data_IF_058662118130
#
_entry.id   IF_058662118130
#
_cell.length_a   1.000
_cell.length_b   1.000
_cell.length_c   1.000
_cell.angle_alpha   90.00
_cell.angle_beta   90.00
_cell.angle_gamma   90.00
#
_symmetry.space_group_name_H-M   'P 1'
#
loop_
_entity.id
_entity.type
_entity.pdbx_description
1 polymer ?
#
# COMPACT_ATOMS: atom_id res chain seq x y z
N UNK A 1 21.67 4.35 -6.28
CA UNK A 1 21.46 4.74 -7.64
C UNK A 1 22.05 5.46 -8.58
N UNK A 2 23.65 5.05 -8.78
CA UNK A 2 24.35 5.79 -9.44
C UNK A 2 24.61 6.87 -9.56
N UNK A 3 24.29 7.56 -7.90
CA UNK A 3 24.69 9.61 -7.89
C UNK A 3 23.13 10.09 -8.08
N UNK A 4 22.21 9.35 -8.70
CA UNK A 4 20.85 9.68 -9.17
C UNK A 4 20.03 10.26 -7.64
N UNK A 5 19.42 11.48 -7.47
CA UNK A 5 18.65 11.20 -6.66
C UNK A 5 16.56 10.24 -7.25
N UNK A 6 16.18 9.88 -5.90
CA UNK A 6 15.07 8.93 -6.37
C UNK A 6 14.26 9.48 -5.14
N UNK A 7 12.69 9.91 -5.92
CA UNK A 7 11.91 9.97 -5.04
C UNK A 7 11.17 9.06 -5.26
N UNK A 8 10.49 7.84 -4.30
CA UNK A 8 9.72 7.02 -3.99
C UNK A 8 7.98 7.62 -4.30
N UNK A 9 6.96 7.31 -4.85
CA UNK A 9 5.49 7.78 -4.27
C UNK A 9 4.77 6.55 -4.73
N UNK A 10 4.04 6.18 -3.73
CA UNK A 10 3.12 5.36 -3.44
C UNK A 10 2.03 5.02 -2.50
N UNK A 11 1.28 3.99 -2.47
CA UNK A 11 0.77 3.59 -1.29
C UNK A 11 1.27 2.21 -1.12
N UNK A 12 1.67 1.80 0.31
CA UNK A 12 1.78 0.12 0.97
C UNK A 12 0.45 -0.60 0.93
N UNK A 13 -0.70 0.19 1.07
CA UNK A 13 -1.62 -0.94 1.46
C UNK A 13 -2.42 -1.34 -0.15
N UNK A 14 -1.68 -1.30 -1.44
CA UNK A 14 -2.33 -2.12 -2.53
C UNK A 14 -1.22 -3.02 -2.08
N UNK A 15 -2.36 -4.24 -3.23
CA UNK A 15 -1.80 -5.36 -3.11
C UNK A 15 -0.21 -5.74 -3.26
N UNK A 16 -0.29 -6.58 -2.72
CA UNK A 16 1.09 -7.37 -2.48
C UNK A 16 1.58 -7.40 -4.39
N UNK A 17 2.78 -7.50 -4.43
CA UNK A 17 3.26 -7.85 -6.06
C UNK A 17 2.87 -9.40 -6.56
N UNK A 18 2.65 -9.82 -6.99
CA UNK A 18 2.13 -11.10 -7.68
C UNK A 18 3.39 -11.76 -8.27
N UNK A 19 3.94 -12.44 -7.44
CA UNK A 19 4.94 -13.57 -7.84
C UNK A 19 4.87 -14.78 -8.51
N UNK A 20 4.91 -14.89 -9.59
CA UNK A 20 5.11 -15.92 -10.42
C UNK A 20 5.42 -16.96 -9.84
N UNK A 21 4.73 -18.10 -10.56
CA UNK A 21 5.51 -19.61 -9.90
C UNK A 21 6.72 -19.85 -10.35
N UNK A 22 7.59 -19.36 -11.53
CA UNK A 22 8.83 -19.35 -12.37
C UNK A 22 9.67 -18.48 -11.39
N UNK A 23 8.84 -17.29 -10.62
CA UNK A 23 9.90 -16.36 -9.65
C UNK A 23 9.87 -16.79 -8.54
N UNK A 24 9.19 -17.74 -7.81
CA UNK A 24 8.73 -18.22 -6.27
C UNK A 24 10.18 -18.20 -5.62
N UNK A 25 10.97 -19.38 -6.50
CA UNK A 25 12.16 -20.19 -5.83
C UNK A 25 12.93 -18.79 -5.99
N UNK A 26 13.19 -18.11 -6.57
CA UNK A 26 14.73 -16.66 -6.52
C UNK A 26 14.06 -15.58 -5.62
N UNK A 27 12.40 -15.85 -5.47
CA UNK A 27 12.10 -14.05 -4.69
C UNK A 27 12.30 -14.53 -3.06
N UNK A 28 12.19 -16.32 -2.97
CA UNK A 28 11.85 -16.55 -1.17
C UNK A 28 13.43 -16.90 -0.89
N UNK A 29 14.25 -17.13 -1.77
CA UNK A 29 15.58 -17.37 -1.31
C UNK A 29 16.59 -16.08 -1.27
N UNK A 30 16.48 -15.02 -2.40
CA UNK A 30 17.23 -13.96 -2.62
C UNK A 30 16.82 -12.63 -1.86
N UNK A 31 15.23 -12.30 -1.14
CA UNK A 31 14.87 -10.97 -0.43
C UNK A 31 13.98 -11.90 0.88
N UNK A 32 13.60 -10.79 1.30
CA UNK A 32 12.71 -11.25 2.52
C UNK A 32 11.38 -11.31 2.35
N UNK A 33 11.02 -10.32 1.76
CA UNK A 33 9.39 -10.50 1.03
C UNK A 33 9.49 -9.82 -0.14
N UNK A 34 8.54 -10.18 -1.24
CA UNK A 34 8.55 -9.30 -2.63
C UNK A 34 8.01 -8.31 -3.04
N UNK A 35 8.12 -7.07 -2.14
CA UNK A 35 7.99 -5.95 -1.52
C UNK A 35 9.41 -4.76 -2.17
N UNK A 36 9.34 -4.16 -2.44
CA UNK A 36 10.22 -2.91 -3.17
C UNK A 36 10.97 -2.89 -1.77
N UNK A 37 10.57 -2.47 -0.72
CA UNK A 37 11.30 -2.30 0.57
C UNK A 37 12.22 -3.67 0.94
N UNK A 38 11.98 -4.36 0.59
CA UNK A 38 13.06 -5.85 0.99
C UNK A 38 13.85 -5.98 -0.38
N UNK A 39 14.22 -4.71 -1.09
CA UNK A 39 15.52 -4.82 -2.32
C UNK A 39 16.82 -4.15 -1.31
N UNK A 40 18.00 -4.97 -1.69
CA UNK A 40 19.08 -4.83 -1.12
C UNK A 40 19.91 -3.48 -1.04
N UNK A 41 19.23 -3.00 -1.86
CA UNK A 41 19.83 -1.30 -2.29
C UNK A 41 18.83 -0.59 -1.88
N UNK A 42 17.36 -0.43 -1.11
CA UNK A 42 16.71 -0.16 -0.41
C UNK A 42 16.76 0.04 1.64
N UNK A 43 17.51 1.47 1.74
CA UNK A 43 17.70 1.35 2.95
C UNK A 43 16.87 2.30 3.25
N UNK A 44 15.83 2.23 4.55
CA UNK A 44 14.77 3.06 5.24
C UNK A 44 15.51 4.68 5.30
N UNK A 45 16.64 4.61 5.92
CA UNK A 45 17.56 5.70 6.19
C UNK A 45 17.56 6.26 5.20
N UNK A 46 17.95 6.02 3.96
CA UNK A 46 18.30 6.97 2.94
C UNK A 46 16.84 7.63 2.17
N UNK A 47 15.38 7.21 2.94
CA UNK A 47 14.42 7.18 2.39
C UNK A 47 13.25 7.89 3.50
N UNK A 48 13.83 8.86 3.48
CA UNK A 48 12.44 9.79 4.80
C UNK A 48 11.37 9.95 4.15
N UNK A 49 10.47 9.47 5.03
CA UNK A 49 9.46 8.96 4.11
C UNK A 49 8.35 10.26 5.12
N UNK A 50 7.02 10.99 3.73
CA UNK A 50 6.36 12.05 4.22
C UNK A 50 4.55 10.88 4.18
N UNK A 51 4.29 10.95 4.92
CA UNK A 51 2.71 10.24 4.78
C UNK A 51 1.69 11.52 3.95
N UNK A 52 1.06 11.43 3.20
CA UNK A 52 -0.29 12.61 2.91
C UNK A 52 -1.71 12.02 3.28
N UNK A 53 -2.06 12.48 4.03
CA UNK A 53 -3.14 12.73 4.75
C UNK A 53 -4.53 12.93 4.55
N UNK A 54 -4.46 13.62 3.68
CA UNK A 54 -5.33 14.59 2.99
C UNK A 54 -5.81 13.81 2.28
N UNK A 55 -7.31 13.53 1.72
CA UNK A 55 -8.21 12.73 1.31
C UNK A 55 -8.62 13.87 0.41
N UNK A 56 -9.02 13.94 -0.99
CA UNK A 56 -9.11 14.82 -1.76
C UNK A 56 -10.09 14.80 -2.74
N UNK A 57 -10.55 12.98 -2.83
CA UNK A 57 -11.22 12.55 -3.87
C UNK A 57 -12.44 12.18 -3.71
N UNK A 58 -13.10 12.78 -2.36
CA UNK A 58 -14.17 11.99 -1.61
C UNK A 58 -14.98 13.91 -0.97
N UNK A 59 -14.26 14.84 -1.09
CA UNK A 59 -14.67 16.15 -0.75
C UNK A 59 -16.17 15.95 -1.05
N UNK A 60 -17.16 16.03 0.20
CA UNK A 60 -18.74 16.08 0.16
C UNK A 60 -18.89 14.96 0.37
N UNK A 61 -18.71 13.73 0.61
CA UNK A 61 -19.27 12.33 0.81
C UNK A 61 -18.33 12.01 2.21
N UNK A 62 -18.34 12.38 3.36
CA UNK A 62 -17.68 12.03 4.54
C UNK A 62 -18.10 10.75 4.90
N UNK A 63 -19.31 10.43 4.54
CA UNK A 63 -19.56 9.09 4.72
C UNK A 63 -19.00 7.64 3.76
N UNK A 64 -18.80 7.97 2.68
CA UNK A 64 -18.22 7.24 1.97
C UNK A 64 -16.31 7.06 2.23
N UNK A 65 -16.24 8.23 2.97
CA UNK A 65 -14.51 8.39 3.25
C UNK A 65 -14.31 7.51 4.80
N UNK A 66 -15.22 7.85 5.23
CA UNK A 66 -15.08 7.08 6.33
C UNK A 66 -15.28 5.13 5.80
N UNK A 67 -16.11 5.10 5.20
CA UNK A 67 -16.42 3.49 4.56
C UNK A 67 -14.65 2.81 3.53
N UNK A 68 -13.90 4.12 3.31
CA UNK A 68 -13.34 3.45 2.42
C UNK A 68 -11.88 3.82 3.79
N UNK A 69 -11.69 4.51 4.91
CA UNK A 69 -10.52 4.37 5.81
C UNK A 69 -11.12 3.01 6.82
N UNK A 70 -12.21 2.64 6.87
CA UNK A 70 -12.66 1.11 7.53
C UNK A 70 -11.82 0.13 6.93
N UNK A 71 -12.26 0.14 5.36
CA UNK A 71 -11.66 -1.00 4.65
C UNK A 71 -10.37 -0.85 4.77
N UNK A 72 -9.59 0.17 4.46
CA UNK A 72 -7.89 0.35 4.64
C UNK A 72 -7.75 -0.20 5.94
N UNK A 73 -7.83 0.07 6.93
CA UNK A 73 -7.79 -0.44 8.11
C UNK A 73 -7.84 -1.91 8.88
N UNK A 74 -8.89 -2.60 7.82
CA UNK A 74 -9.45 -3.43 8.05
C UNK A 74 -9.99 -3.75 9.10
N UNK A 75 -10.35 -2.72 9.60
CA UNK A 75 -11.75 -2.56 10.80
C UNK A 75 -12.89 -2.65 10.43
N UNK A 76 -14.02 -3.50 11.46
CA UNK A 76 -15.31 -3.90 10.89
C UNK A 76 -15.65 -3.95 9.39
N UNK A 77 -15.48 -4.51 8.64
CA UNK A 77 -16.47 -5.39 7.27
C UNK A 77 -18.09 -5.15 7.72
N UNK A 78 -18.65 -5.43 8.45
CA UNK A 78 -20.09 -5.54 9.09
C UNK A 78 -20.96 -4.38 8.79
N UNK A 79 -20.76 -3.79 8.96
CA UNK A 79 -21.93 -2.35 8.82
C UNK A 79 -21.30 -1.62 7.50
N UNK A 80 -20.18 -1.58 7.35
CA UNK A 80 -19.75 -1.20 6.04
C UNK A 80 -20.14 -1.64 5.15
N UNK A 81 -20.39 -3.14 5.05
CA UNK A 81 -20.43 -4.16 4.01
C UNK A 81 -22.43 -3.69 3.49
N UNK A 82 -22.75 -3.96 4.81
CA UNK A 82 -24.81 -3.68 4.93
C UNK A 82 -24.92 -1.75 4.06
N UNK A 83 -24.34 -1.13 4.56
CA UNK A 83 -24.33 0.26 4.04
C UNK A 83 -23.86 0.12 2.97
N UNK A 84 -23.14 -0.34 1.87
CA UNK A 84 -22.57 -0.45 0.58
C UNK A 84 -23.27 -1.41 -0.28
N UNK A 85 -23.73 -1.96 0.49
CA UNK A 85 -25.28 -3.23 -0.32
C UNK A 85 -26.73 -2.32 -0.11
N UNK A 86 -26.89 -1.37 0.50
CA UNK A 86 -28.05 -0.55 0.45
C UNK A 86 -28.21 0.37 -0.06
N UNK A 87 -27.56 0.31 -1.67
CA UNK A 87 -27.17 1.52 -2.79
C UNK A 87 -27.83 0.84 -3.71
#
# INVERSE_FOLDING_TARGET
>A
FGGVQIVLVGDLYQLPPVVREDEAAYFTTTYETPYFFSARAFHREDFPTVSLTTVFRQLGDDRMTAILNEIREGVLLGHAQEQLNAR
#
